data_IF_784548004475
#
_entry.id   IF_784548004475
#
_cell.length_a   1.000
_cell.length_b   1.000
_cell.length_c   1.000
_cell.angle_alpha   90.00
_cell.angle_beta   90.00
_cell.angle_gamma   90.00
#
_symmetry.space_group_name_H-M   'P 1'
#
loop_
_entity.id
_entity.type
_entity.pdbx_description
1 polymer ?
#
# COMPACT_ATOMS: atom_id res chain seq x y z
N UNK A 1 73.01 -27.39 -20.37
CA UNK A 1 72.08 -27.27 -20.36
C UNK A 1 71.12 -26.55 -18.78
N UNK A 2 70.99 -25.36 -18.66
CA UNK A 2 70.10 -25.15 -17.21
C UNK A 2 69.08 -24.62 -17.29
N UNK A 3 68.05 -25.53 -17.19
CA UNK A 3 66.78 -24.96 -17.22
C UNK A 3 66.32 -24.19 -15.96
N UNK A 4 66.10 -22.99 -16.50
CA UNK A 4 65.25 -21.87 -15.55
C UNK A 4 63.76 -21.85 -15.03
N UNK A 5 63.32 -22.65 -14.20
CA UNK A 5 61.86 -22.53 -13.94
C UNK A 5 61.52 -20.95 -13.39
N UNK A 6 60.39 -20.71 -14.56
CA UNK A 6 59.79 -19.14 -13.69
C UNK A 6 58.46 -19.53 -12.97
N UNK A 7 58.32 -19.35 -11.79
CA UNK A 7 57.95 -19.34 -10.36
C UNK A 7 56.89 -17.68 -11.42
N UNK A 8 55.40 -18.11 -11.36
CA UNK A 8 54.64 -17.33 -11.84
C UNK A 8 53.57 -17.09 -10.10
N UNK A 9 54.14 -15.67 -9.79
CA UNK A 9 53.00 -15.11 -8.73
C UNK A 9 52.20 -14.68 -8.77
N UNK A 10 50.97 -15.80 -8.30
CA UNK A 10 49.63 -15.25 -8.43
C UNK A 10 48.98 -14.22 -7.65
N UNK A 11 48.75 -13.16 -7.65
CA UNK A 11 48.58 -11.65 -7.22
C UNK A 11 47.57 -12.17 -5.95
N UNK A 12 47.62 -12.25 -5.16
CA UNK A 12 46.89 -12.52 -3.96
C UNK A 12 45.94 -10.96 -3.56
N UNK A 13 44.67 -10.80 -4.37
CA UNK A 13 43.58 -10.11 -4.21
C UNK A 13 42.97 -9.55 -2.56
N UNK A 14 43.83 -8.80 -1.83
CA UNK A 14 43.30 -8.16 -1.17
C UNK A 14 41.73 -7.71 -0.90
N UNK A 15 40.68 -8.65 -0.65
CA UNK A 15 39.79 -7.91 0.11
C UNK A 15 39.42 -7.22 1.42
N UNK A 16 39.68 -6.03 1.06
CA UNK A 16 39.49 -5.14 2.65
C UNK A 16 37.91 -5.02 3.11
N UNK A 17 38.05 -6.05 3.68
CA UNK A 17 36.55 -6.05 4.38
C UNK A 17 36.14 -5.03 5.10
N UNK A 18 35.77 -3.65 4.68
CA UNK A 18 35.24 -2.71 5.32
C UNK A 18 34.46 -3.60 6.73
N UNK A 19 34.53 -3.54 7.94
CA UNK A 19 33.71 -3.73 9.29
C UNK A 19 32.92 -2.35 9.40
N UNK A 20 31.49 -2.53 9.03
CA UNK A 20 30.89 -1.25 9.56
C UNK A 20 30.88 -0.53 10.94
N UNK A 21 31.60 0.75 10.64
CA UNK A 21 32.23 1.34 11.64
C UNK A 21 30.75 2.15 12.31
N UNK A 22 29.87 0.93 13.14
CA UNK A 22 28.66 1.44 14.15
C UNK A 22 29.51 1.75 15.63
N UNK A 23 28.47 3.36 15.89
CA UNK A 23 29.47 3.53 17.05
C UNK A 23 29.20 2.02 18.40
N UNK A 24 28.25 1.83 18.52
CA UNK A 24 28.38 0.73 19.15
C UNK A 24 28.77 -1.05 18.84
N UNK A 25 29.38 -1.38 17.91
CA UNK A 25 29.46 -2.37 17.01
C UNK A 25 28.30 -3.43 16.87
N UNK A 26 27.06 -2.96 16.76
CA UNK A 26 26.27 -3.55 16.37
C UNK A 26 25.14 -3.25 15.31
N UNK A 27 25.09 -4.17 14.47
CA UNK A 27 24.24 -3.87 12.66
C UNK A 27 25.39 -3.86 11.97
N UNK A 28 24.92 -3.63 10.36
CA UNK A 28 25.52 -3.56 9.65
C UNK A 28 25.13 -2.28 8.67
N UNK A 29 25.48 -1.85 7.28
CA UNK A 29 25.09 -0.90 6.64
C UNK A 29 24.24 -1.69 5.81
N UNK A 30 22.75 -1.13 5.41
CA UNK A 30 21.68 -1.49 4.39
C UNK A 30 22.22 -1.29 3.66
N UNK A 31 21.96 -2.08 2.73
CA UNK A 31 21.95 -1.79 1.33
C UNK A 31 20.73 -1.39 0.47
N UNK A 32 20.98 -1.15 -0.92
CA UNK A 32 19.04 -1.23 -1.91
C UNK A 32 18.64 -1.96 -1.70
N UNK A 33 19.62 -3.63 -1.59
CA UNK A 33 19.13 -4.68 -2.04
C UNK A 33 17.97 -5.20 -0.93
N UNK A 34 18.63 -4.64 0.45
CA UNK A 34 17.93 -5.00 1.68
C UNK A 34 16.70 -3.98 1.57
N UNK A 35 16.75 -3.14 1.12
CA UNK A 35 15.42 -1.82 1.12
C UNK A 35 14.66 -2.40 0.27
N UNK A 36 14.90 -3.36 -1.25
CA UNK A 36 13.82 -3.55 -2.11
C UNK A 36 12.65 -4.22 -1.74
N UNK A 37 12.34 -5.13 -0.52
CA UNK A 37 11.42 -5.75 -0.44
C UNK A 37 10.41 -5.02 0.31
N UNK A 38 11.00 -3.61 0.89
CA UNK A 38 9.96 -2.57 1.58
C UNK A 38 9.76 -1.51 0.95
N UNK A 39 8.59 -1.25 1.14
CA UNK A 39 7.45 -0.15 0.57
C UNK A 39 6.66 0.91 1.70
N UNK A 40 7.06 1.98 1.36
CA UNK A 40 5.63 2.92 1.96
C UNK A 40 5.16 3.57 1.01
N UNK A 41 3.85 3.97 0.51
CA UNK A 41 3.31 5.25 0.32
C UNK A 41 2.02 6.03 0.89
N UNK A 42 3.32 7.20 1.04
CA UNK A 42 2.35 8.07 1.84
C UNK A 42 1.17 9.20 0.57
N UNK A 43 0.60 9.87 1.45
CA UNK A 43 -0.06 10.60 0.30
C UNK A 43 0.37 11.55 -0.90
N UNK A 44 1.23 11.55 -0.87
CA UNK A 44 1.83 12.00 -2.25
C UNK A 44 2.10 10.54 -3.17
N UNK A 45 2.12 10.02 -2.76
CA UNK A 45 2.45 8.90 -4.28
C UNK A 45 3.45 8.24 -4.32
N UNK A 46 4.67 9.06 -3.34
CA UNK A 46 6.03 8.83 -3.33
C UNK A 46 5.74 6.75 -2.90
N UNK A 47 7.01 6.16 -4.21
CA UNK A 47 6.82 4.67 -3.85
C UNK A 47 5.53 4.19 -4.43
N UNK A 48 4.85 4.85 -5.16
CA UNK A 48 4.21 3.95 -6.03
C UNK A 48 4.54 3.11 -7.06
N UNK A 49 4.61 1.63 -7.35
CA UNK A 49 4.88 0.95 -8.39
C UNK A 49 4.29 1.44 -9.83
N UNK A 50 5.53 1.18 -10.99
CA UNK A 50 4.71 1.54 -12.46
C UNK A 50 3.29 0.59 -12.50
N UNK A 51 2.89 0.83 -13.27
CA UNK A 51 1.81 -0.02 -13.54
C UNK A 51 0.56 0.75 -13.76
N UNK A 52 -0.67 0.67 -14.07
CA UNK A 52 -2.38 0.88 -14.29
C UNK A 52 -3.09 -0.08 -14.03
N UNK A 53 -4.23 0.50 -14.37
CA UNK A 53 -5.62 -0.55 -14.08
C UNK A 53 -6.88 0.58 -13.75
N UNK A 54 -7.51 0.18 -14.60
CA UNK A 54 -9.25 0.38 -14.74
C UNK A 54 -10.58 0.06 -13.89
N UNK A 55 -11.69 0.22 -13.56
CA UNK A 55 -12.72 0.07 -12.80
C UNK A 55 -12.81 -1.67 -13.53
N UNK A 56 -13.11 -1.87 -14.70
CA UNK A 56 -13.66 -2.60 -15.35
C UNK A 56 -12.83 -3.97 -15.10
N UNK A 57 -11.43 -3.83 -15.63
CA UNK A 57 -10.67 -4.62 -14.81
C UNK A 57 -10.44 -4.90 -13.28
N UNK A 58 -10.32 -3.81 -12.55
CA UNK A 58 -10.88 -4.13 -11.19
C UNK A 58 -12.23 -5.05 -10.49
N UNK A 59 -13.10 -4.82 -11.66
CA UNK A 59 -14.25 -5.60 -11.17
C UNK A 59 -14.26 -7.43 -11.27
N UNK A 60 -13.25 -7.88 -12.57
CA UNK A 60 -13.05 -8.91 -12.51
C UNK A 60 -11.85 -9.40 -11.20
N UNK A 61 -10.62 -9.20 -11.14
CA UNK A 61 -10.29 -9.37 -9.75
C UNK A 61 -10.63 -8.96 -8.72
N UNK A 62 -11.81 -8.15 -8.33
CA UNK A 62 -11.78 -8.13 -7.29
C UNK A 62 -13.35 -9.53 -7.20
N UNK A 63 -13.96 -9.65 -8.22
CA UNK A 63 -15.07 -10.89 -7.85
C UNK A 63 -14.65 -12.30 -8.02
N UNK A 64 -13.05 -12.30 -8.37
CA UNK A 64 -12.47 -13.56 -8.06
C UNK A 64 -11.38 -13.64 -6.58
N UNK A 65 -10.83 -12.60 -6.35
CA UNK A 65 -10.49 -12.96 -5.22
C UNK A 65 -10.71 -11.92 -3.64
N UNK A 66 -11.85 -11.10 -3.76
CA UNK A 66 -12.45 -9.98 -2.31
C UNK A 66 -13.87 -10.16 -2.60
N UNK A 67 -14.45 -10.45 -3.10
CA UNK A 67 -16.51 -10.78 -2.77
C UNK A 67 -16.69 -11.35 -2.11
N UNK A 68 -16.13 -12.75 -1.91
CA UNK A 68 -16.50 -13.80 -1.02
C UNK A 68 -16.06 -13.44 0.80
N UNK A 69 -15.64 -12.10 0.93
CA UNK A 69 -15.46 -11.08 1.89
C UNK A 69 -16.39 -10.50 2.22
N UNK A 70 -16.19 -9.82 0.90
CA UNK A 70 -16.60 -7.72 0.73
C UNK A 70 -17.89 -7.85 0.24
N UNK A 71 -18.63 -9.07 -0.11
CA UNK A 71 -19.84 -9.15 -0.75
C UNK A 71 -19.55 -8.45 -2.25
N UNK A 72 -20.00 -9.23 -3.24
CA UNK A 72 -20.23 -9.12 -4.81
C UNK A 72 -20.83 -7.54 -5.01
N UNK A 73 -21.45 -6.83 -4.46
CA UNK A 73 -20.97 -5.25 -4.58
C UNK A 73 -20.65 -4.23 -3.82
N UNK A 74 -19.39 -4.50 -3.24
CA UNK A 74 -18.53 -4.08 -2.11
C UNK A 74 -19.32 -3.85 -0.62
N UNK A 75 -20.82 -4.43 -0.35
CA UNK A 75 -21.71 -4.21 0.75
C UNK A 75 -21.46 -4.94 2.10
N UNK A 76 -20.16 -5.55 1.95
CA UNK A 76 -19.55 -6.39 2.77
C UNK A 76 -20.48 -7.82 2.91
N UNK A 77 -19.78 -8.74 4.26
CA UNK A 77 -20.44 -9.76 4.86
C UNK A 77 -20.10 -9.93 6.48
N UNK A 78 -21.25 -9.77 6.96
CA UNK A 78 -21.24 -9.79 8.81
C UNK A 78 -20.68 -11.57 9.24
N UNK A 79 -20.75 -11.97 8.08
CA UNK A 79 -21.31 -13.46 8.57
C UNK A 79 -19.34 -14.06 9.29
N UNK A 80 -19.29 -14.46 10.48
CA UNK A 80 -18.66 -14.56 11.87
C UNK A 80 -17.21 -15.69 10.61
N UNK A 81 -16.31 -15.18 10.66
CA UNK A 81 -14.71 -16.18 10.38
C UNK A 81 -14.54 -15.72 9.20
N UNK A 82 -15.86 -15.29 7.81
CA UNK A 82 -15.44 -15.46 6.47
C UNK A 82 -15.64 -13.90 6.06
N UNK A 83 -16.39 -13.01 6.78
CA UNK A 83 -16.73 -12.12 6.10
C UNK A 83 -15.70 -10.52 6.69
N UNK A 84 -15.91 -9.91 5.68
CA UNK A 84 -15.13 -8.45 5.79
C UNK A 84 -15.81 -7.34 5.73
N UNK A 85 -15.56 -6.08 6.18
CA UNK A 85 -16.18 -5.16 6.22
C UNK A 85 -16.72 -4.34 5.05
N UNK A 86 -18.03 -3.68 4.79
CA UNK A 86 -18.35 -3.06 3.49
C UNK A 86 -17.20 -1.69 3.12
N UNK A 87 -17.13 -1.51 1.69
CA UNK A 87 -15.99 -0.96 1.18
C UNK A 87 -16.60 0.48 0.49
N UNK A 88 -17.70 0.17 0.62
CA UNK A 88 -18.86 1.45 -0.22
C UNK A 88 -19.62 2.13 0.86
N UNK A 89 -20.42 3.22 0.62
CA UNK A 89 -21.59 3.76 1.55
C UNK A 89 -21.31 4.32 2.51
N UNK A 90 -21.98 5.11 3.37
CA UNK A 90 -21.93 5.83 4.43
C UNK A 90 -21.36 7.12 4.34
N UNK A 91 -21.18 8.03 3.13
CA UNK A 91 -21.02 9.46 2.81
C UNK A 91 -22.04 10.23 3.70
N UNK A 92 -21.41 11.05 4.15
CA UNK A 92 -22.44 12.09 5.03
C UNK A 92 -22.69 11.24 6.74
N UNK A 93 -22.29 10.09 6.70
CA UNK A 93 -22.89 9.54 7.82
C UNK A 93 -21.65 9.51 9.27
N UNK A 94 -20.56 10.20 8.68
CA UNK A 94 -19.58 9.55 9.72
C UNK A 94 -19.63 11.02 11.25
N UNK A 95 -20.59 12.08 10.89
CA UNK A 95 -20.78 13.21 11.89
C UNK A 95 -22.40 12.43 12.37
N UNK A 96 -23.08 11.49 12.35
CA UNK A 96 -24.23 10.87 13.24
C UNK A 96 -23.94 10.14 14.14
N UNK A 97 -24.71 9.97 14.58
CA UNK A 97 -25.15 9.05 15.86
C UNK A 97 -24.60 7.85 15.24
N UNK A 98 -25.21 7.14 14.30
CA UNK A 98 -24.86 5.65 13.41
C UNK A 98 -23.99 5.94 12.50
N UNK A 99 -22.61 6.11 12.68
CA UNK A 99 -21.48 6.55 11.82
C UNK A 99 -20.94 5.32 10.73
N UNK A 100 -21.30 5.20 9.58
CA UNK A 100 -21.08 4.30 8.55
C UNK A 100 -19.51 4.65 7.85
N UNK A 101 -18.32 4.42 8.75
CA UNK A 101 -17.38 4.45 7.84
C UNK A 101 -16.32 3.38 7.05
N UNK A 102 -16.48 3.94 5.78
CA UNK A 102 -16.00 2.89 4.60
C UNK A 102 -14.80 3.86 3.85
N UNK A 103 -14.02 2.77 2.87
CA UNK A 103 -13.24 3.67 2.43
C UNK A 103 -13.59 5.01 1.52
N UNK A 104 -15.06 4.84 1.15
CA UNK A 104 -15.63 6.10 0.58
C UNK A 104 -16.02 7.40 1.66
N UNK A 105 -16.73 6.69 2.93
CA UNK A 105 -17.27 7.76 3.82
C UNK A 105 -16.05 8.57 4.64
N UNK A 106 -14.81 7.69 4.95
CA UNK A 106 -13.80 7.64 6.22
C UNK A 106 -12.69 8.30 5.48
N UNK A 107 -12.13 7.85 4.92
CA UNK A 107 -10.65 7.56 4.07
C UNK A 107 -10.27 8.74 3.75
N UNK A 108 -9.25 9.65 3.66
CA UNK A 108 -8.80 10.66 3.38
C UNK A 108 -7.69 10.71 2.24
N UNK A 109 -7.22 9.50 1.99
CA UNK A 109 -5.92 8.78 0.72
C UNK A 109 -6.57 7.69 0.03
N UNK A 110 -6.57 8.09 -1.14
CA UNK A 110 -6.63 7.07 -2.30
C UNK A 110 -5.65 6.43 -1.91
N UNK A 111 -4.20 7.07 -1.76
CA UNK A 111 -2.98 6.08 -1.73
C UNK A 111 -2.88 4.98 -0.90
N UNK A 112 -3.79 5.68 0.44
CA UNK A 112 -3.80 4.39 1.43
C UNK A 112 -4.53 3.13 1.39
N UNK A 113 -5.52 3.32 0.32
CA UNK A 113 -6.04 1.78 -0.24
C UNK A 113 -5.07 1.34 -0.96
N UNK A 114 -4.64 1.70 -1.97
CA UNK A 114 -3.44 1.40 -2.55
C UNK A 114 -2.24 0.57 -1.91
N UNK A 115 -1.92 1.33 -0.66
CA UNK A 115 -0.93 -0.02 0.13
C UNK A 115 -1.53 -0.59 1.12
N UNK A 116 -2.37 -1.04 1.11
CA UNK A 116 -3.05 -1.48 2.34
C UNK A 116 -3.25 -2.63 1.01
N UNK A 117 -4.01 -2.52 0.27
CA UNK A 117 -4.12 -3.81 -0.49
C UNK A 117 -3.28 -4.46 -0.96
N UNK A 118 -2.39 -3.81 -1.35
CA UNK A 118 -0.58 -4.49 -1.74
C UNK A 118 -0.25 -5.02 -1.08
N UNK A 119 -0.33 -4.90 0.56
CA UNK A 119 0.47 -5.01 1.17
C UNK A 119 -0.31 -6.22 2.14
N UNK A 120 -1.84 -6.33 2.34
CA UNK A 120 -2.37 -7.29 3.20
C UNK A 120 -3.25 -7.92 2.93
N UNK A 121 -3.72 -7.63 1.55
CA UNK A 121 -4.63 -8.30 0.47
C UNK A 121 -4.54 -9.36 -0.64
N UNK A 122 -5.25 -10.05 -0.85
CA UNK A 122 -6.09 -10.52 -0.16
C UNK A 122 -6.11 -11.07 1.00
N UNK A 123 -6.55 -11.09 2.36
CA UNK A 123 -6.45 -11.97 3.65
C UNK A 123 -5.98 -13.37 3.75
N UNK A 124 -6.55 -13.93 2.50
CA UNK A 124 -5.67 -15.38 2.62
C UNK A 124 -4.44 -15.04 2.08
N UNK A 125 -3.66 -14.06 1.03
CA UNK A 125 -2.98 -14.82 0.11
C UNK A 125 -2.02 -13.02 -0.01
N UNK A 126 -1.69 -12.26 1.26
CA UNK A 126 -1.26 -11.20 1.11
C UNK A 126 -0.57 -10.87 0.51
N UNK A 127 -0.03 -9.91 -0.94
CA UNK A 127 0.58 -9.93 -1.14
C UNK A 127 0.93 -10.50 -2.94
N UNK A 128 -0.15 -11.22 -2.83
CA UNK A 128 0.05 -12.36 -4.35
C UNK A 128 -0.67 -11.52 -5.72
N UNK A 129 -0.92 -9.97 -5.36
CA UNK A 129 -1.79 -9.01 -6.72
C UNK A 129 -0.41 -8.36 -7.24
N UNK A 130 -0.40 -8.54 -8.68
CA UNK A 130 0.42 -7.82 -9.14
C UNK A 130 -0.39 -6.13 -9.34
N UNK A 131 1.01 -5.41 -9.56
CA UNK A 131 0.57 -3.93 -9.38
C UNK A 131 -0.49 -3.46 -10.15
N UNK A 132 -0.63 -3.91 -11.59
CA UNK A 132 -2.01 -3.73 -12.84
C UNK A 132 -2.98 -4.23 -11.81
N UNK A 133 -3.14 -5.11 -11.18
CA UNK A 133 -4.34 -5.93 -10.23
C UNK A 133 -4.65 -4.84 -9.02
N UNK A 134 -3.58 -4.58 -8.45
CA UNK A 134 -4.14 -3.62 -7.11
C UNK A 134 -4.70 -2.12 -8.02
N UNK A 135 -3.74 -1.46 -8.84
CA UNK A 135 -4.62 -0.65 -9.48
C UNK A 135 -5.68 -0.60 -9.65
N UNK A 136 -6.37 -1.92 -10.74
CA UNK A 136 -7.40 -1.95 -11.07
C UNK A 136 -8.50 -2.10 -10.33
N UNK A 137 -8.04 -3.49 -8.87
CA UNK A 137 -8.94 -3.41 -7.67
C UNK A 137 -9.34 -2.06 -6.77
N UNK A 138 -8.36 -1.50 -7.13
CA UNK A 138 -8.37 -0.11 -6.12
C UNK A 138 -9.36 1.00 -7.10
N UNK A 139 -9.30 1.15 -8.70
CA UNK A 139 -10.53 2.08 -9.38
C UNK A 139 -11.37 1.60 -9.54
N UNK A 140 -11.79 0.59 -9.63
CA UNK A 140 -13.17 -0.53 -8.82
C UNK A 140 -13.69 0.17 -7.92
N UNK A 141 -13.03 -0.04 -6.40
CA UNK A 141 -13.66 0.31 -5.19
C UNK A 141 -13.97 1.63 -5.70
N UNK A 142 -13.06 3.11 -5.98
CA UNK A 142 -13.11 4.36 -6.11
C UNK A 142 -14.43 4.73 -7.06
N UNK A 143 -14.39 3.41 -8.16
CA UNK A 143 -15.69 3.96 -9.16
C UNK A 143 -16.77 3.79 -8.66
N UNK A 144 -17.13 2.73 -7.74
CA UNK A 144 -18.43 2.01 -7.56
C UNK A 144 -19.08 2.90 -6.20
N UNK A 145 -17.97 3.54 -5.20
CA UNK A 145 -18.02 4.82 -4.41
C UNK A 145 -18.51 6.00 -5.17
N UNK A 146 -18.61 6.12 -6.80
CA UNK A 146 -18.58 7.47 -7.22
C UNK A 146 -17.58 8.34 -6.85
N UNK A 147 -15.97 8.24 -6.78
CA UNK A 147 -15.52 9.13 -6.00
C UNK A 147 -14.28 9.25 -7.49
N UNK A 148 -14.38 8.58 -8.70
CA UNK A 148 -13.80 8.48 -9.88
C UNK A 148 -14.67 8.17 -11.07
N UNK A 149 -14.89 8.45 -11.56
CA UNK A 149 -15.30 8.08 -13.35
C UNK A 149 -14.74 6.58 -13.29
N UNK A 150 -15.96 5.85 -14.24
CA UNK A 150 -15.75 4.34 -14.32
C UNK A 150 -14.62 4.28 -15.53
N UNK A 151 -14.94 4.85 -16.30
CA UNK A 151 -13.63 5.30 -17.42
C UNK A 151 -11.94 5.37 -17.20
N UNK A 152 -12.28 5.72 -15.92
CA UNK A 152 -10.74 6.80 -15.28
C UNK A 152 -9.96 5.61 -14.96
N UNK A 153 -8.68 5.98 -15.89
CA UNK A 153 -7.38 4.62 -15.61
C UNK A 153 -6.46 5.29 -14.61
N UNK A 154 -6.10 4.67 -13.48
CA UNK A 154 -5.78 4.99 -12.44
C UNK A 154 -4.46 4.05 -12.12
N UNK A 155 -3.26 5.07 -12.07
CA UNK A 155 -1.22 4.95 -11.86
C UNK A 155 -1.03 5.50 -11.22
N UNK A 156 0.12 5.04 -11.08
CA UNK A 156 1.04 6.17 -10.24
C UNK A 156 1.25 7.58 -10.32
N UNK A 157 0.83 8.17 -11.15
CA UNK A 157 0.52 9.83 -11.48
C UNK A 157 -0.59 9.90 -10.85
N UNK A 158 -1.88 9.57 -11.37
CA UNK A 158 -3.26 9.68 -11.35
C UNK A 158 -4.05 9.26 -10.15
N UNK A 159 -3.50 8.33 -9.10
CA UNK A 159 -4.03 8.17 -8.03
C UNK A 159 -3.27 8.79 -6.83
N UNK A 160 -3.08 9.93 -6.63
CA UNK A 160 -2.53 10.59 -6.13
C UNK A 160 -3.36 12.13 -5.74
N UNK A 161 -4.07 12.02 -6.90
CA UNK A 161 -4.93 12.97 -7.42
C UNK A 161 -5.87 13.20 -6.99
N UNK A 162 -6.40 11.65 -6.80
CA UNK A 162 -7.98 11.45 -6.63
C UNK A 162 -8.56 12.19 -4.48
N UNK A 163 -8.81 12.95 -4.96
CA UNK A 163 -9.94 13.52 -3.86
C UNK A 163 -10.98 13.30 -3.40
N UNK A 164 -10.70 12.28 -2.17
CA UNK A 164 -11.50 11.30 -1.37
C UNK A 164 -12.06 12.43 -0.17
N UNK A 165 -14.04 11.88 -0.26
CA UNK A 165 -14.70 12.71 0.33
C UNK A 165 -14.51 13.01 1.18
N UNK A 166 -13.63 12.43 2.57
CA UNK A 166 -13.14 12.65 3.44
C UNK A 166 -11.99 13.29 3.71
N UNK A 167 -11.52 14.09 2.53
CA UNK A 167 -9.52 14.51 2.60
C UNK A 167 -9.58 15.26 3.71
N UNK A 168 -10.34 16.20 4.40
CA UNK A 168 -10.00 17.34 5.21
C UNK A 168 -11.02 17.05 6.43
N UNK A 169 -11.24 15.54 6.37
CA UNK A 169 -12.34 15.42 7.99
C UNK A 169 -11.18 15.04 9.15
N UNK A 170 -9.96 15.20 8.97
CA UNK A 170 -8.77 14.96 10.47
C UNK A 170 -7.97 15.74 10.55
N UNK A 171 -8.13 15.96 11.79
CA UNK A 171 -7.02 16.70 12.09
C UNK A 171 -5.93 16.38 13.33
N UNK A 172 -4.63 17.04 13.51
CA UNK A 172 -3.67 16.49 14.71
C UNK A 172 -4.46 16.47 15.95
N UNK A 173 -3.88 15.71 17.11
CA UNK A 173 -4.41 15.48 18.62
C UNK A 173 -3.96 17.03 19.03
N UNK A 174 -5.65 17.74 19.29
CA UNK A 174 -5.13 19.15 19.95
C UNK A 174 -5.00 19.16 21.21
N UNK A 175 -4.70 17.95 22.16
CA UNK A 175 -5.02 17.53 22.99
C UNK A 175 -2.98 17.90 23.92
N UNK A 176 -3.11 18.12 25.23
CA UNK A 176 -3.71 18.55 26.48
C UNK A 176 -4.88 19.25 26.44
N UNK A 177 -6.19 18.73 26.93
CA UNK A 177 -7.16 19.61 26.55
C UNK A 177 -7.21 20.15 27.51
N UNK A 178 -6.98 21.41 27.31
CA UNK A 178 -6.51 22.58 28.66
C UNK A 178 -7.80 22.34 29.42
N UNK A 179 -8.88 22.74 28.76
CA UNK A 179 -10.29 22.87 29.60
C UNK A 179 -10.68 21.93 30.78
N UNK A 180 -9.81 20.60 30.66
CA UNK A 180 -10.13 19.53 31.87
C UNK A 180 -8.84 19.90 32.75
N UNK A 181 -8.11 20.43 32.68
CA UNK A 181 -7.33 20.45 33.56
C UNK A 181 -6.72 22.42 34.63
N UNK A 182 -8.18 22.90 34.58
CA UNK A 182 -8.75 24.16 34.97
C UNK A 182 -9.80 23.66 35.87
#
# INVERSE_FOLDING_TARGET
MVAVLAAALAPCSVSAQMAPDTRLGVGQTVTEADLSAYFSIPPSGRGLPPGSGTAKEGEIVFRETCAACHGEQLQGNMSPGVGADKLIGGRGSVATNDPVKTTESYWPYATTLFDYVKRAMPFNAPGSLSDDQVYSVVAYVLAQGKIIKKDKKIDATTLPKVQMPNRDGFVADPRPELSLYR
#
